data_IF_917837149218
#
_entry.id   IF_917837149218
#
_cell.length_a   1.000
_cell.length_b   1.000
_cell.length_c   1.000
_cell.angle_alpha   90.00
_cell.angle_beta   90.00
_cell.angle_gamma   90.00
#
_symmetry.space_group_name_H-M   'P 1'
#
loop_
_entity.id
_entity.type
_entity.pdbx_description
1 polymer ?
#
# COMPACT_ATOMS: atom_id res chain seq x y z
N UNK A 1 5.97 -6.94 -31.90
CA UNK A 1 4.13 -6.49 -31.72
C UNK A 1 4.82 -5.59 -30.33
N UNK A 2 4.50 -4.08 -30.49
CA UNK A 2 5.31 -3.66 -29.42
C UNK A 2 4.09 -3.54 -28.53
N UNK A 3 4.02 -3.68 -27.32
CA UNK A 3 3.01 -3.59 -26.18
C UNK A 3 2.93 -2.05 -25.99
N UNK A 4 1.37 -1.89 -26.11
CA UNK A 4 0.79 -0.46 -25.77
C UNK A 4 1.53 -0.01 -24.27
N UNK A 5 2.14 1.19 -24.24
CA UNK A 5 2.85 1.64 -23.33
C UNK A 5 2.11 1.76 -21.83
N UNK A 6 1.02 1.76 -22.17
CA UNK A 6 -0.35 2.02 -21.49
C UNK A 6 -0.10 0.69 -20.34
N UNK A 7 -0.36 -0.28 -21.13
CA UNK A 7 -0.81 -2.02 -20.23
C UNK A 7 0.40 -1.71 -19.79
N UNK A 8 1.48 -1.81 -19.26
CA UNK A 8 2.64 -2.34 -18.93
C UNK A 8 2.69 -2.32 -17.44
N UNK A 9 2.19 -0.46 -16.63
CA UNK A 9 1.88 -0.56 -15.32
C UNK A 9 0.76 -1.42 -14.88
N UNK A 10 -0.13 -1.94 -15.67
CA UNK A 10 -1.46 -2.83 -15.72
C UNK A 10 -1.04 -4.25 -15.17
N UNK A 11 -0.14 -4.73 -16.05
CA UNK A 11 0.72 -6.18 -16.10
C UNK A 11 1.44 -5.80 -14.71
N UNK A 12 2.61 -4.62 -14.39
CA UNK A 12 2.99 -4.94 -13.16
C UNK A 12 1.75 -5.15 -12.03
N UNK A 13 0.78 -4.56 -11.49
CA UNK A 13 -0.12 -3.97 -10.71
C UNK A 13 -0.83 -5.61 -10.67
N UNK A 14 -1.13 -6.20 -11.83
CA UNK A 14 -1.50 -7.46 -11.55
C UNK A 14 -0.47 -8.88 -10.61
N UNK A 15 0.62 -8.56 -11.39
CA UNK A 15 1.87 -9.49 -11.13
C UNK A 15 1.91 -9.40 -9.10
N UNK A 16 1.77 -7.79 -9.09
CA UNK A 16 1.74 -7.73 -7.43
C UNK A 16 0.50 -8.16 -6.85
N UNK A 17 -0.51 -7.84 -7.28
CA UNK A 17 -1.59 -8.63 -6.36
C UNK A 17 -2.19 -9.93 -6.86
N UNK A 18 -0.90 -10.61 -7.25
CA UNK A 18 -0.70 -12.19 -7.57
C UNK A 18 0.13 -12.81 -6.74
N UNK A 19 1.13 -11.94 -6.74
CA UNK A 19 1.73 -12.23 -5.59
C UNK A 19 1.28 -12.31 -3.81
N UNK A 20 0.63 -10.92 -4.13
CA UNK A 20 -0.53 -10.81 -2.70
C UNK A 20 -0.89 -12.04 -2.36
N UNK A 21 -1.62 -12.43 -3.15
CA UNK A 21 -2.84 -13.68 -3.35
C UNK A 21 -1.72 -15.28 -2.98
N UNK A 22 -0.66 -14.80 -2.90
CA UNK A 22 0.17 -16.26 -2.77
C UNK A 22 0.89 -16.05 -1.69
N UNK A 23 1.20 -14.83 -1.38
CA UNK A 23 1.77 -14.76 0.39
C UNK A 23 0.16 -14.88 1.37
N UNK A 24 -0.55 -14.40 1.14
CA UNK A 24 -1.88 -14.46 1.74
C UNK A 24 -1.65 -16.71 1.83
N UNK A 25 -2.50 -17.26 0.63
CA UNK A 25 -2.41 -18.27 0.96
C UNK A 25 -0.76 -19.10 1.36
N UNK A 26 0.06 -18.82 1.04
CA UNK A 26 1.28 -19.21 2.11
C UNK A 26 0.78 -19.09 3.69
N UNK A 27 0.72 -17.83 4.16
CA UNK A 27 0.24 -17.54 5.31
C UNK A 27 -0.99 -18.72 5.65
N UNK A 28 -1.55 -18.51 5.03
CA UNK A 28 -3.06 -19.35 5.60
C UNK A 28 -2.80 -20.82 5.71
N UNK A 29 -1.88 -21.70 4.79
CA UNK A 29 -1.42 -22.90 4.81
C UNK A 29 -0.28 -22.97 5.84
N UNK A 30 0.17 -22.09 6.30
CA UNK A 30 1.02 -22.30 6.92
C UNK A 30 0.51 -22.78 8.73
N UNK A 31 1.04 -24.36 8.72
CA UNK A 31 0.80 -25.07 9.93
C UNK A 31 1.74 -24.91 11.43
N UNK A 32 2.46 -24.16 10.94
CA UNK A 32 3.22 -23.63 12.30
C UNK A 32 2.64 -23.33 13.89
N UNK A 33 3.04 -23.53 15.07
CA UNK A 33 1.97 -23.54 16.22
C UNK A 33 2.57 -21.78 16.13
N UNK A 34 1.60 -20.79 16.44
CA UNK A 34 1.16 -19.46 16.89
C UNK A 34 2.02 -18.87 17.76
N UNK A 35 2.90 -18.17 17.37
CA UNK A 35 4.27 -18.10 18.38
C UNK A 35 4.01 -17.06 19.46
N UNK A 36 3.31 -17.02 20.76
CA UNK A 36 2.34 -16.03 21.66
C UNK A 36 3.34 -14.71 22.20
N UNK A 37 4.90 -14.87 22.35
CA UNK A 37 5.74 -14.09 23.29
C UNK A 37 6.52 -13.65 21.76
N UNK A 38 7.80 -13.28 22.67
CA UNK A 38 8.72 -12.36 21.94
C UNK A 38 9.68 -13.21 21.00
N UNK A 39 9.80 -12.99 19.62
CA UNK A 39 10.83 -13.65 18.98
C UNK A 39 12.16 -14.57 20.02
N UNK A 40 12.28 -15.67 19.67
CA UNK A 40 13.36 -16.38 20.50
C UNK A 40 14.47 -16.91 19.31
N UNK A 41 13.90 -17.07 18.65
CA UNK A 41 14.95 -17.53 17.03
C UNK A 41 14.72 -16.44 15.50
N UNK A 42 15.29 -16.72 14.44
CA UNK A 42 14.92 -16.32 13.47
C UNK A 42 13.64 -16.81 12.52
N UNK A 43 13.09 -18.12 12.97
CA UNK A 43 12.18 -19.08 12.44
C UNK A 43 10.84 -18.63 12.96
N UNK A 44 11.44 -17.35 14.32
CA UNK A 44 9.57 -17.23 14.99
C UNK A 44 9.42 -16.11 13.93
N UNK A 45 10.58 -15.31 13.02
CA UNK A 45 9.52 -13.88 12.16
C UNK A 45 9.23 -14.10 10.74
N UNK A 46 8.59 -15.90 10.43
CA UNK A 46 8.24 -16.30 9.31
C UNK A 46 7.00 -15.33 9.24
N UNK A 47 5.87 -15.70 9.94
CA UNK A 47 4.72 -14.85 9.95
C UNK A 47 5.01 -13.38 10.01
N UNK A 48 5.68 -12.80 10.45
CA UNK A 48 5.92 -11.51 10.15
C UNK A 48 6.68 -10.87 8.96
N UNK A 49 7.21 -12.17 8.54
CA UNK A 49 7.98 -12.02 6.33
C UNK A 49 6.90 -11.96 5.73
N UNK A 50 5.63 -12.90 6.40
CA UNK A 50 4.60 -12.86 5.12
C UNK A 50 3.73 -11.29 5.25
N UNK A 51 3.51 -10.80 6.57
CA UNK A 51 3.27 -9.59 6.35
C UNK A 51 3.86 -8.02 5.67
N UNK A 52 4.81 -8.52 6.54
CA UNK A 52 5.69 -7.43 5.63
C UNK A 52 6.17 -7.90 4.32
N UNK A 53 6.25 -8.95 3.59
CA UNK A 53 6.62 -8.83 1.80
C UNK A 53 5.17 -8.43 1.59
N UNK A 54 4.10 -9.02 2.14
CA UNK A 54 2.57 -8.27 1.55
C UNK A 54 2.28 -6.88 1.69
N UNK A 55 2.71 -6.19 2.54
CA UNK A 55 3.08 -5.08 2.55
C UNK A 55 3.66 -4.03 1.85
N UNK A 56 4.44 -4.74 1.27
CA UNK A 56 5.48 -4.28 0.34
C UNK A 56 4.85 -4.28 -1.13
N UNK A 57 4.29 -5.56 -1.17
CA UNK A 57 3.36 -5.92 -2.98
C UNK A 57 2.27 -4.61 -2.91
N UNK A 58 1.96 -4.86 -2.18
CA UNK A 58 0.42 -3.73 -1.89
C UNK A 58 1.38 -2.35 -2.24
N UNK A 59 2.64 -1.95 -1.37
CA UNK A 59 2.64 -0.52 -2.07
C UNK A 59 3.21 -0.69 -3.77
N UNK A 60 3.91 -1.91 -3.68
CA UNK A 60 4.18 -1.87 -5.37
C UNK A 60 2.53 -1.86 -5.90
N UNK A 61 1.69 -2.24 -5.69
CA UNK A 61 0.08 -1.95 -6.64
C UNK A 61 -0.16 -0.73 -6.36
N UNK A 62 0.22 -0.12 -5.71
CA UNK A 62 -0.54 1.60 -5.57
C UNK A 62 0.55 2.35 -6.64
N UNK A 63 2.03 2.40 -6.75
CA UNK A 63 3.40 2.79 -7.19
C UNK A 63 2.61 2.39 -8.81
N UNK A 64 2.53 1.49 -9.23
CA UNK A 64 1.83 1.31 -10.20
C UNK A 64 0.99 1.38 -11.26
N UNK A 65 0.11 1.85 -9.90
CA UNK A 65 -1.52 2.08 -10.44
C UNK A 65 -1.26 3.64 -10.36
N UNK A 66 -0.33 4.47 -10.02
CA UNK A 66 -0.23 5.91 -9.83
C UNK A 66 0.45 6.07 -10.89
N UNK A 67 1.12 5.24 -11.73
CA UNK A 67 1.98 5.14 -13.00
C UNK A 67 1.10 4.91 -14.19
N UNK A 68 0.22 4.05 -14.11
CA UNK A 68 -0.91 3.51 -15.14
C UNK A 68 -1.69 4.92 -15.31
N UNK A 69 -2.36 5.50 -13.95
CA UNK A 69 -3.14 6.50 -13.87
C UNK A 69 -2.40 7.66 -14.84
N UNK A 70 -1.54 7.95 -14.64
CA UNK A 70 -0.95 9.40 -15.34
C UNK A 70 -0.72 9.31 -16.90
N UNK A 71 -0.42 7.79 -17.41
CA UNK A 71 -0.05 7.67 -18.83
C UNK A 71 -2.22 7.63 -19.41
N UNK A 72 -3.39 6.67 -18.55
CA UNK A 72 -4.37 6.76 -19.01
C UNK A 72 -4.28 8.42 -19.16
N UNK A 73 -4.55 9.12 -18.52
CA UNK A 73 -5.06 10.29 -18.34
C UNK A 73 -4.66 11.26 -19.13
N UNK A 74 -3.08 10.92 -19.52
CA UNK A 74 -2.00 11.29 -20.66
C UNK A 74 -2.93 11.27 -22.00
N UNK A 75 -3.40 9.64 -22.05
CA UNK A 75 -3.62 9.50 -23.46
C UNK A 75 -5.03 9.78 -23.73
N UNK A 76 -5.78 9.77 -22.74
CA UNK A 76 -7.15 10.48 -22.54
C UNK A 76 -7.01 12.21 -23.11
N UNK A 77 -6.31 12.94 -22.44
CA UNK A 77 -6.14 14.32 -22.95
C UNK A 77 -5.47 14.15 -24.09
N UNK A 78 -4.30 13.65 -24.91
CA UNK A 78 -4.16 13.45 -26.36
C UNK A 78 -4.82 13.07 -26.98
N UNK A 79 -5.28 12.33 -26.86
CA UNK A 79 -7.08 11.97 -27.88
C UNK A 79 -7.84 13.58 -27.78
N UNK A 80 -8.15 13.82 -26.71
CA UNK A 80 -8.92 14.81 -26.69
C UNK A 80 -8.42 16.47 -27.54
N UNK A 81 -7.13 16.73 -27.11
CA UNK A 81 -6.53 17.83 -28.11
C UNK A 81 -6.69 17.68 -29.73
N UNK A 82 -6.66 16.10 -29.97
CA UNK A 82 -6.75 15.94 -31.37
C UNK A 82 -8.01 16.32 -31.97
N UNK A 83 -8.95 15.27 -31.22
CA UNK A 83 -10.59 15.29 -31.96
C UNK A 83 -11.13 16.70 -31.81
N UNK A 84 -11.06 17.28 -30.81
CA UNK A 84 -11.27 19.24 -30.74
C UNK A 84 -10.47 19.89 -31.24
N UNK A 85 -9.11 19.42 -32.55
CA UNK A 85 -8.61 20.30 -32.91
C UNK A 85 -8.26 21.74 -32.24
N UNK A 86 -8.19 21.66 -31.22
CA UNK A 86 -7.79 22.63 -29.98
C UNK A 86 -6.48 23.65 -30.73
N UNK A 87 -6.83 24.35 -31.03
CA UNK A 87 -5.75 25.99 -30.98
C UNK A 87 -5.14 25.62 -29.93
N UNK A 88 -3.82 25.56 -29.22
CA UNK A 88 -3.44 25.91 -28.15
C UNK A 88 -2.32 24.78 -27.53
N UNK A 89 -1.15 24.61 -26.68
CA UNK A 89 -0.70 23.71 -25.97
C UNK A 89 -0.91 22.80 -25.72
N UNK A 90 0.10 21.80 -26.84
CA UNK A 90 -0.52 20.44 -26.48
C UNK A 90 0.14 19.73 -25.02
N UNK A 91 -1.01 18.42 -24.86
CA UNK A 91 -0.52 18.17 -23.43
C UNK A 91 0.61 17.95 -23.22
N UNK A 92 1.17 17.87 -22.37
CA UNK A 92 2.32 17.20 -21.88
C UNK A 92 2.90 16.19 -20.79
N UNK A 93 3.08 15.62 -20.46
CA UNK A 93 3.50 14.31 -19.53
C UNK A 93 3.50 14.73 -18.02
N UNK A 94 4.39 16.04 -17.95
CA UNK A 94 4.69 16.77 -16.50
C UNK A 94 3.63 17.65 -16.03
N UNK A 95 2.81 17.73 -17.16
CA UNK A 95 1.27 19.23 -16.34
C UNK A 95 0.85 18.19 -16.14
N UNK A 96 0.77 16.81 -16.69
CA UNK A 96 -0.63 15.47 -16.54
C UNK A 96 -0.05 15.26 -14.30
N UNK A 97 1.07 15.13 -14.60
CA UNK A 97 1.66 14.42 -13.85
C UNK A 97 1.75 15.42 -12.31
N UNK A 98 1.72 16.29 -12.82
CA UNK A 98 2.90 17.61 -11.74
C UNK A 98 1.36 18.18 -11.48
N UNK A 99 0.44 18.76 -12.25
CA UNK A 99 -0.55 19.45 -11.88
C UNK A 99 -1.52 19.53 -11.36
N UNK A 100 -2.27 20.08 -10.47
CA UNK A 100 -3.09 19.92 -9.73
C UNK A 100 -4.67 20.60 -10.12
N UNK A 101 -4.72 19.96 -11.63
CA UNK A 101 -5.56 19.94 -12.26
C UNK A 101 -6.85 18.54 -12.35
N UNK A 102 -5.84 17.42 -12.31
CA UNK A 102 -6.26 16.06 -12.61
C UNK A 102 -6.71 15.43 -10.81
N UNK A 103 -7.62 15.36 -10.75
CA UNK A 103 -8.28 14.47 -9.18
C UNK A 103 -7.50 13.07 -9.28
N UNK A 104 -7.89 12.21 -10.46
CA UNK A 104 -7.82 11.62 -10.46
C UNK A 104 -6.22 10.69 -10.34
N UNK A 105 -5.24 11.67 -10.97
CA UNK A 105 -3.68 11.50 -10.72
C UNK A 105 -3.53 11.98 -9.48
N UNK A 106 -4.12 13.08 -8.63
CA UNK A 106 -3.65 13.54 -7.17
C UNK A 106 -4.34 12.43 -6.69
N UNK A 107 -5.40 11.63 -6.67
CA UNK A 107 -5.52 10.48 -5.95
C UNK A 107 -4.61 9.72 -5.90
N UNK A 108 -4.53 9.20 -6.99
CA UNK A 108 -3.42 8.24 -6.79
C UNK A 108 -2.12 8.31 -6.31
N UNK A 109 -1.55 9.64 -6.49
CA UNK A 109 -0.65 10.37 -5.82
C UNK A 109 -0.87 9.98 -4.18
N UNK A 110 -1.71 10.73 -3.69
CA UNK A 110 -1.90 10.94 -2.77
C UNK A 110 -2.14 9.23 -1.91
N UNK A 111 -2.64 8.43 -2.26
CA UNK A 111 -2.42 6.60 -2.34
C UNK A 111 -1.29 6.03 -2.14
N UNK A 112 -0.35 6.49 -2.66
CA UNK A 112 1.11 6.16 -2.95
C UNK A 112 2.06 6.31 -2.08
N UNK A 113 1.57 8.40 -1.68
CA UNK A 113 2.56 8.68 -0.62
C UNK A 113 2.42 8.76 0.41
N UNK A 114 0.47 8.47 1.05
CA UNK A 114 0.01 8.28 2.36
C UNK A 114 0.63 6.93 2.98
N UNK A 115 0.58 5.77 1.69
CA UNK A 115 0.67 4.39 2.09
C UNK A 115 2.44 4.31 2.46
N UNK A 116 3.32 4.72 1.84
CA UNK A 116 4.92 5.12 2.06
C UNK A 116 5.03 5.85 3.34
N UNK A 117 4.39 6.77 3.70
CA UNK A 117 4.61 7.90 4.83
C UNK A 117 4.09 6.58 5.85
N UNK A 118 3.31 5.67 5.76
CA UNK A 118 2.98 4.92 6.94
C UNK A 118 3.53 3.22 7.08
N UNK A 119 3.94 3.46 6.06
CA UNK A 119 4.95 1.82 5.64
C UNK A 119 6.17 1.87 6.52
N UNK A 120 6.86 2.87 6.87
CA UNK A 120 8.38 3.02 7.60
C UNK A 120 7.85 3.18 8.81
N UNK A 121 7.23 3.83 9.50
CA UNK A 121 6.38 3.55 10.98
C UNK A 121 5.95 1.96 11.66
N UNK A 122 5.06 1.60 10.28
CA UNK A 122 4.52 0.20 10.47
C UNK A 122 5.42 -0.80 10.74
N UNK A 123 6.52 -0.85 9.76
CA UNK A 123 7.15 -1.90 9.65
C UNK A 123 8.38 -1.90 10.79
N UNK A 124 8.68 -0.73 11.64
CA UNK A 124 9.59 -0.61 12.43
C UNK A 124 8.53 -0.92 14.09
N UNK A 125 7.19 -0.27 13.83
CA UNK A 125 6.47 -1.51 15.02
C UNK A 125 6.15 -2.67 15.05
N UNK A 126 6.25 -3.58 13.54
CA UNK A 126 5.75 -4.55 13.75
C UNK A 126 6.76 -5.45 14.27
N UNK A 127 8.19 -5.33 13.78
CA UNK A 127 9.36 -5.46 13.97
C UNK A 127 9.78 -5.74 15.52
N UNK A 128 9.80 -4.31 16.45
CA UNK A 128 10.35 -4.03 17.85
C UNK A 128 9.00 -4.90 18.49
N UNK A 129 7.94 -4.83 18.24
CA UNK A 129 6.29 -5.80 18.94
C UNK A 129 6.69 -7.21 18.96
N UNK A 130 7.23 -7.58 17.63
CA UNK A 130 7.55 -8.79 17.78
C UNK A 130 8.79 -9.62 18.62
N UNK A 131 9.72 -8.95 18.54
CA UNK A 131 10.73 -8.75 19.26
C UNK A 131 11.07 -8.54 20.94
N UNK A 132 9.61 -7.74 21.70
CA UNK A 132 9.52 -7.50 23.08
C UNK A 132 8.23 -7.82 23.51
N UNK A 133 7.37 -8.09 22.16
CA UNK A 133 6.46 -8.39 23.05
C UNK A 133 5.25 -9.69 22.42
N UNK A 134 5.56 -9.99 21.35
CA UNK A 134 4.39 -11.07 20.82
C UNK A 134 4.99 -10.99 19.51
N UNK A 135 5.06 -11.92 18.50
CA UNK A 135 4.97 -12.51 16.82
C UNK A 135 3.98 -12.64 17.05
N UNK A 136 2.72 -13.31 17.27
CA UNK A 136 1.46 -13.13 17.20
C UNK A 136 0.45 -11.72 17.42
N UNK A 137 0.66 -11.59 18.08
CA UNK A 137 -0.11 -10.27 18.32
C UNK A 137 0.77 -9.51 17.04
N UNK A 138 1.90 -9.14 17.24
CA UNK A 138 2.41 -7.92 16.29
C UNK A 138 1.74 -8.99 14.78
N UNK A 139 1.71 -10.33 14.32
CA UNK A 139 1.41 -10.68 12.95
C UNK A 139 -0.32 -10.22 12.86
N UNK A 140 -1.06 -10.56 13.51
CA UNK A 140 -2.69 -10.24 13.57
C UNK A 140 -2.83 -8.84 13.74
N UNK A 141 -2.21 -7.68 14.42
CA UNK A 141 -2.45 -6.37 13.91
C UNK A 141 -1.67 -6.41 12.86
N UNK A 142 -0.88 -6.67 12.25
CA UNK A 142 -0.23 -6.61 10.45
C UNK A 142 -0.81 -6.80 9.48
N UNK A 143 -1.75 -8.12 10.03
CA UNK A 143 -2.70 -8.47 9.15
C UNK A 143 -4.01 -7.27 8.83
N UNK A 144 -4.25 -6.95 9.81
CA UNK A 144 -5.51 -5.73 10.42
C UNK A 144 -5.22 -4.41 9.50
N UNK A 145 -3.79 -3.88 9.97
CA UNK A 145 -3.03 -2.94 9.25
C UNK A 145 -3.39 -3.21 7.05
N UNK A 146 -2.54 -4.19 7.25
CA UNK A 146 -2.97 -4.46 5.52
C UNK A 146 -4.41 -4.71 5.13
N UNK A 147 -5.31 -5.05 5.72
CA UNK A 147 -6.79 -4.61 5.61
C UNK A 147 -6.94 -3.33 5.07
N UNK A 148 -6.78 -3.18 6.61
CA UNK A 148 -7.15 -0.94 6.30
C UNK A 148 -6.65 -0.51 5.03
N UNK A 149 -5.38 -0.43 4.94
CA UNK A 149 -4.57 -0.09 3.58
C UNK A 149 -5.27 -0.56 2.14
N UNK A 150 -5.35 -1.93 2.28
CA UNK A 150 -5.70 -2.13 0.75
C UNK A 150 -6.72 -1.57 0.41
N UNK A 151 -7.74 -1.12 1.06
CA UNK A 151 -9.12 0.16 0.44
C UNK A 151 -9.35 1.63 0.39
N UNK A 152 -7.98 1.80 1.11
CA UNK A 152 -7.15 3.41 1.12
C UNK A 152 -8.30 4.09 -0.42
N UNK A 153 -7.49 3.53 -1.64
CA UNK A 153 -7.83 4.29 -2.75
C UNK A 153 -9.08 4.47 -2.81
N UNK A 154 -10.41 3.88 -2.21
CA UNK A 154 -11.42 3.94 -2.67
C UNK A 154 -11.78 4.56 -1.25
N UNK A 155 -11.33 4.49 0.02
CA UNK A 155 -11.33 5.23 0.86
C UNK A 155 -11.67 6.87 0.37
N UNK A 156 -10.29 7.01 0.25
CA UNK A 156 -9.77 8.55 -0.37
C UNK A 156 -10.77 9.42 -1.34
N UNK A 157 -11.57 8.56 -2.37
CA UNK A 157 -12.81 8.92 -3.05
C UNK A 157 -13.81 9.52 -2.39
N UNK A 158 -14.14 9.02 -1.36
CA UNK A 158 -15.19 9.18 -0.58
C UNK A 158 -15.12 10.87 0.20
N UNK A 159 -16.74 11.16 0.43
CA UNK A 159 -16.80 12.58 1.29
C UNK A 159 -15.95 12.71 2.43
N UNK A 160 -15.69 13.31 2.39
CA UNK A 160 -15.09 13.90 3.78
C UNK A 160 -16.25 13.56 5.12
N UNK A 161 -16.02 12.31 6.16
CA UNK A 161 -15.07 12.10 6.84
C UNK A 161 -14.96 10.52 6.35
N UNK A 162 -14.54 10.11 4.75
CA UNK A 162 -15.15 9.00 4.22
C UNK A 162 -13.33 8.05 4.15
N UNK A 163 -12.22 8.98 4.47
CA UNK A 163 -10.79 8.59 4.38
C UNK A 163 -10.57 7.81 5.77
N UNK A 164 -11.44 8.51 6.79
CA UNK A 164 -10.52 7.59 8.30
C UNK A 164 -11.01 6.80 8.22
N UNK A 165 -12.02 6.01 7.50
CA UNK A 165 -12.38 4.37 7.33
C UNK A 165 -11.25 3.67 7.50
N UNK A 166 -9.89 4.18 6.71
CA UNK A 166 -9.01 3.44 6.57
C UNK A 166 -7.57 3.65 7.74
N UNK A 167 -7.90 5.18 7.45
CA UNK A 167 -6.57 5.62 7.79
C UNK A 167 -6.83 5.93 9.19
N UNK A 168 -7.93 5.59 10.02
CA UNK A 168 -7.88 6.32 10.98
C UNK A 168 -7.53 4.51 12.10
N UNK A 169 -8.04 3.61 11.36
CA UNK A 169 -7.98 1.90 12.34
C UNK A 169 -6.16 2.02 12.26
N UNK A 170 -5.77 1.94 10.67
CA UNK A 170 -4.21 1.61 10.64
C UNK A 170 -3.38 2.50 11.56
N UNK A 171 -3.64 3.50 11.59
CA UNK A 171 -3.29 4.45 12.80
C UNK A 171 -3.20 3.76 13.81
N UNK A 172 -4.37 3.68 14.12
CA UNK A 172 -4.07 2.57 15.66
C UNK A 172 -3.43 1.56 15.86
N UNK A 173 -3.42 0.68 15.16
CA UNK A 173 -2.28 -0.65 14.80
C UNK A 173 -1.05 -0.38 15.20
N UNK A 174 -0.26 0.94 14.11
CA UNK A 174 0.85 1.14 14.41
C UNK A 174 1.02 1.67 16.11
N UNK A 175 -0.17 2.89 16.25
CA UNK A 175 0.29 3.47 17.78
C UNK A 175 0.33 2.33 18.96
N UNK A 176 -0.60 1.60 18.73
CA UNK A 176 -0.84 0.81 19.29
C UNK A 176 0.39 -0.51 19.70
N UNK A 177 1.15 -0.66 18.57
CA UNK A 177 2.21 -1.92 18.74
C UNK A 177 3.55 -0.89 19.66
N UNK A 178 3.62 0.18 19.06
CA UNK A 178 4.79 1.85 19.36
C UNK A 178 4.57 1.01 20.82
N UNK A 179 3.02 1.84 21.46
CA UNK A 179 3.21 2.04 22.61
C UNK A 179 2.97 0.71 23.48
N UNK A 180 2.62 -0.21 23.14
CA UNK A 180 2.89 -1.71 23.95
C UNK A 180 4.57 -2.08 24.12
N UNK A 181 5.05 -2.12 22.91
CA UNK A 181 6.08 -2.41 23.39
C UNK A 181 6.95 -1.49 23.84
N UNK A 182 6.90 0.09 24.25
CA UNK A 182 7.10 0.97 25.18
C UNK A 182 7.15 0.69 26.75
N UNK A 183 6.02 0.63 26.75
CA UNK A 183 5.32 -0.13 28.05
C UNK A 183 5.91 -1.73 28.28
N UNK A 184 6.43 -2.39 27.81
CA UNK A 184 6.54 -3.64 27.91
C UNK A 184 8.34 -3.49 28.24
N UNK A 185 8.86 -2.79 27.24
CA UNK A 185 10.32 -2.70 27.86
C UNK A 185 10.71 -1.49 28.95
N UNK A 186 9.71 -0.95 29.33
CA UNK A 186 10.52 0.31 30.75
C UNK A 186 10.17 -0.71 31.92
N UNK A 187 9.68 -1.93 31.82
CA UNK A 187 9.42 -2.56 33.00
C UNK A 187 10.55 -3.49 33.41
#
# INVERSE_FOLDING_TARGET
MTVPIHYLPLSATYSFLAGLVYVVYAAYTDTRSPITGPAQSVSDFIPVVYVTVSSILLYYVFLYNQSATVFVEFAKAKKEHRDKKKEGEAPSLAKIKYGLDNFTVIAANRCAGNYGEQLIPFLISLYLHSLFVSVEVATKCGWCWLVFRSYYSWAFKMPFPGLFLSTMPAYFCIWWMIGSTVVAISK
#
